data_IF_922647517546
#
_entry.id   IF_922647517546
#
_cell.length_a   1.000
_cell.length_b   1.000
_cell.length_c   1.000
_cell.angle_alpha   90.00
_cell.angle_beta   90.00
_cell.angle_gamma   90.00
#
_symmetry.space_group_name_H-M   'P 1'
#
loop_
_entity.id
_entity.type
_entity.pdbx_description
1 polymer ?
#
# COMPACT_ATOMS: atom_id res chain seq x y z
N UNK A 1 -8.39 -9.11 18.53
CA UNK A 1 -7.69 -9.82 18.43
C UNK A 1 -8.85 -11.67 18.55
N UNK A 2 -8.87 -12.55 17.38
CA UNK A 2 -9.90 -14.03 17.98
C UNK A 2 -10.62 -14.50 16.19
N UNK A 3 -10.22 -12.91 15.22
CA UNK A 3 -10.86 -13.19 14.09
C UNK A 3 -9.71 -14.10 13.10
N UNK A 4 -11.07 -15.24 13.01
CA UNK A 4 -10.34 -16.51 12.02
C UNK A 4 -10.34 -15.61 10.60
N UNK A 5 -9.19 -15.97 9.92
CA UNK A 5 -8.71 -15.03 8.57
C UNK A 5 -9.62 -16.21 7.33
N UNK A 6 -10.87 -16.54 7.29
CA UNK A 6 -10.84 -17.63 6.69
C UNK A 6 -10.34 -17.37 4.91
N UNK A 7 -9.87 -18.30 4.41
CA UNK A 7 -9.12 -18.59 2.76
C UNK A 7 -8.16 -18.04 2.73
N UNK A 8 -7.36 -17.45 3.74
CA UNK A 8 -5.87 -17.43 3.44
C UNK A 8 -5.04 -18.26 3.59
N UNK A 9 -5.64 -19.08 3.95
CA UNK A 9 -4.43 -20.87 4.00
C UNK A 9 -4.58 -21.43 3.03
N UNK A 10 -3.18 -21.43 2.00
CA UNK A 10 -2.96 -22.30 1.18
C UNK A 10 -2.98 -24.12 1.24
N UNK A 11 -2.10 -24.09 1.99
CA UNK A 11 -1.49 -25.62 2.64
C UNK A 11 -2.71 -26.68 2.74
N UNK A 12 -2.85 -27.71 2.16
CA UNK A 12 -3.92 -29.02 2.38
C UNK A 12 -4.35 -29.12 3.95
N UNK A 13 -3.04 -29.34 4.43
CA UNK A 13 -3.29 -29.38 6.46
C UNK A 13 -2.61 -28.59 7.10
N UNK A 14 -2.72 -27.24 6.65
CA UNK A 14 -2.84 -26.09 7.21
C UNK A 14 -3.90 -25.25 7.96
N UNK A 15 -4.13 -24.23 8.46
CA UNK A 15 -5.16 -23.58 9.36
C UNK A 15 -5.57 -22.19 9.28
N UNK A 16 -6.45 -22.19 8.82
CA UNK A 16 -6.83 -20.39 8.56
C UNK A 16 -5.96 -19.19 10.08
N UNK A 17 -5.30 -18.17 9.80
CA UNK A 17 -4.34 -17.52 10.63
C UNK A 17 -5.88 -16.39 11.36
N UNK A 18 -5.36 -16.86 12.98
CA UNK A 18 -6.40 -16.15 13.60
C UNK A 18 -5.39 -14.41 13.95
N UNK A 19 -6.62 -13.57 13.85
CA UNK A 19 -5.80 -11.94 13.96
C UNK A 19 -5.36 -11.96 15.64
N UNK A 20 -4.42 -11.42 15.33
CA UNK A 20 -3.48 -10.95 17.15
C UNK A 20 -4.00 -9.66 17.53
N UNK A 21 -3.97 -9.42 18.61
CA UNK A 21 -3.92 -8.03 18.88
C UNK A 21 -3.14 -6.95 18.35
N UNK A 22 -3.51 -5.29 18.25
CA UNK A 22 -3.01 -4.63 17.45
C UNK A 22 -1.77 -4.19 17.77
N UNK A 23 -1.15 -4.28 19.05
CA UNK A 23 -0.02 -4.45 19.50
C UNK A 23 1.34 -5.13 19.04
N UNK A 24 0.52 -6.57 18.71
CA UNK A 24 1.70 -7.46 18.13
C UNK A 24 1.92 -7.46 17.07
N UNK A 25 1.20 -6.08 15.89
CA UNK A 25 1.77 -5.74 14.72
C UNK A 25 2.47 -5.08 14.87
N UNK A 26 3.49 -4.87 13.87
CA UNK A 26 4.51 -4.33 13.22
C UNK A 26 3.64 -2.36 13.09
N UNK A 27 4.34 -1.53 13.91
CA UNK A 27 3.60 -0.23 13.42
C UNK A 27 3.64 0.21 12.17
N UNK A 28 4.45 -0.30 11.33
CA UNK A 28 4.31 0.34 9.85
C UNK A 28 2.73 -0.14 8.90
N UNK A 29 2.37 -1.47 9.74
CA UNK A 29 1.08 -1.72 9.26
C UNK A 29 -0.05 -0.74 9.05
N UNK A 30 0.11 0.13 10.51
CA UNK A 30 -0.84 0.93 10.70
C UNK A 30 -0.90 2.05 9.95
N UNK A 31 0.75 2.40 9.16
CA UNK A 31 1.20 3.35 8.19
C UNK A 31 0.53 3.00 7.10
N UNK A 32 0.10 2.48 6.40
CA UNK A 32 -0.58 1.85 5.17
C UNK A 32 -1.86 2.25 5.22
N UNK A 33 -2.91 2.89 6.05
CA UNK A 33 -3.98 3.78 5.93
C UNK A 33 -3.84 5.06 6.00
N UNK A 34 -2.36 5.61 5.89
CA UNK A 34 -2.37 7.25 5.79
C UNK A 34 -2.44 6.88 4.37
N UNK A 35 -2.94 8.13 4.20
CA UNK A 35 -3.64 8.97 2.33
C UNK A 35 -1.87 8.68 2.11
N UNK A 36 -2.19 8.78 0.57
CA UNK A 36 -1.16 9.16 -0.59
C UNK A 36 -0.37 10.42 -0.28
N UNK A 37 0.77 10.63 -0.08
CA UNK A 37 1.47 11.92 -0.25
C UNK A 37 1.24 12.80 -1.18
N UNK A 38 0.80 14.60 -0.66
CA UNK A 38 0.44 15.49 -1.94
C UNK A 38 2.20 15.82 -2.60
N UNK A 39 1.54 15.09 -4.04
CA UNK A 39 2.81 15.31 -5.09
C UNK A 39 2.74 16.78 -5.04
N UNK A 40 2.29 17.75 -4.65
CA UNK A 40 1.97 18.83 -4.80
C UNK A 40 3.26 19.73 -3.82
N UNK A 41 3.59 18.91 -3.21
CA UNK A 41 4.54 19.32 -1.94
C UNK A 41 5.85 19.73 -2.18
N UNK A 42 7.35 20.37 -1.81
CA UNK A 42 8.28 20.31 -2.48
C UNK A 42 9.14 19.47 -1.90
N UNK A 43 8.74 19.06 -0.89
CA UNK A 43 9.62 17.50 0.21
C UNK A 43 9.54 16.72 -0.72
N UNK A 44 8.73 16.48 -1.28
CA UNK A 44 8.22 15.03 -2.03
C UNK A 44 9.01 14.97 -3.51
N UNK A 45 9.55 15.65 -3.99
CA UNK A 45 10.23 15.94 -4.74
C UNK A 45 11.07 15.26 -5.56
N UNK A 46 11.97 14.74 -4.52
CA UNK A 46 12.66 13.63 -4.64
C UNK A 46 12.36 12.03 -4.22
N UNK A 47 11.38 12.30 -3.74
CA UNK A 47 10.74 10.48 -3.31
C UNK A 47 10.48 9.73 -4.92
N UNK A 48 10.69 8.56 -4.55
CA UNK A 48 10.50 7.54 -5.62
C UNK A 48 9.00 7.54 -6.04
N UNK A 49 7.75 8.11 -5.15
CA UNK A 49 6.52 7.79 -5.33
C UNK A 49 6.48 9.13 -6.40
N UNK A 50 6.87 10.49 -5.90
CA UNK A 50 6.48 11.32 -6.86
C UNK A 50 7.06 11.26 -8.40
N UNK A 51 8.50 10.76 -8.31
CA UNK A 51 9.42 10.53 -9.62
C UNK A 51 8.31 9.57 -10.57
N UNK A 52 7.62 8.30 -10.08
CA UNK A 52 6.94 7.72 -10.60
C UNK A 52 5.75 8.19 -11.16
N UNK A 53 5.03 8.98 -10.29
CA UNK A 53 3.40 9.75 -10.71
C UNK A 53 3.78 11.02 -11.86
N UNK A 54 4.83 11.68 -11.90
CA UNK A 54 5.57 12.47 -12.75
C UNK A 54 5.52 11.90 -14.27
N UNK A 55 5.94 10.76 -13.94
CA UNK A 55 6.45 9.52 -15.55
C UNK A 55 4.79 9.53 -15.71
N UNK A 56 4.57 8.84 -14.92
CA UNK A 56 3.15 8.46 -15.59
C UNK A 56 2.05 9.25 -16.17
N UNK A 57 2.01 10.38 -15.54
CA UNK A 57 1.45 12.05 -15.69
C UNK A 57 1.79 12.33 -17.73
N UNK A 58 2.99 11.68 -17.35
CA UNK A 58 3.73 12.63 -19.30
C UNK A 58 3.32 11.56 -20.14
N UNK A 59 3.02 10.23 -19.79
CA UNK A 59 3.03 9.33 -20.57
C UNK A 59 1.50 9.53 -20.81
N UNK A 60 0.49 9.48 -19.87
CA UNK A 60 -1.09 9.80 -20.16
C UNK A 60 -1.17 10.99 -21.03
N UNK A 61 -0.12 12.18 -20.91
CA UNK A 61 -0.62 13.43 -21.63
C UNK A 61 -0.13 13.37 -22.36
N UNK A 62 0.63 12.20 -23.20
CA UNK A 62 1.19 11.98 -24.75
C UNK A 62 0.25 11.47 -25.35
N UNK A 63 -0.20 10.28 -24.74
CA UNK A 63 -1.28 9.29 -25.33
C UNK A 63 -2.52 10.36 -25.61
N UNK A 64 -3.16 11.31 -24.73
CA UNK A 64 -3.98 11.69 -25.04
C UNK A 64 -4.34 13.00 -26.22
N UNK A 65 -2.32 13.13 -26.35
CA UNK A 65 -2.66 14.24 -27.07
C UNK A 65 -2.28 13.81 -28.94
N UNK A 66 -2.38 12.35 -28.68
CA UNK A 66 -2.34 11.47 -30.49
C UNK A 66 -4.17 11.51 -30.77
#
# INVERSE_FOLDING_TARGET
>A
EGTVMKGLNVLKDGSDPVALADDQYPAWLWLLFEPKPDYSVAANRYSRSYMRHQSQMKIKTNALKK
#
